data_IF_755191691446
#
_entry.id   IF_755191691446
#
_cell.length_a   1.000
_cell.length_b   1.000
_cell.length_c   1.000
_cell.angle_alpha   90.00
_cell.angle_beta   90.00
_cell.angle_gamma   90.00
#
_symmetry.space_group_name_H-M   'P 1'
#
loop_
_entity.id
_entity.type
_entity.pdbx_description
1 polymer ?
#
# COMPACT_ATOMS: atom_id res chain seq x y z
N UNK A 1 -0.71 -14.33 -12.69
CA UNK A 1 -0.50 -15.44 -13.44
C UNK A 1 0.47 -16.27 -13.46
N UNK A 2 0.90 -17.55 -13.82
CA UNK A 2 1.66 -18.51 -13.33
C UNK A 2 2.83 -18.19 -14.32
N UNK A 3 4.16 -18.17 -13.50
CA UNK A 3 5.71 -17.90 -14.29
C UNK A 3 5.46 -18.67 -15.45
N UNK A 4 6.67 -18.52 -16.38
CA UNK A 4 6.89 -19.55 -17.28
C UNK A 4 7.53 -20.80 -17.16
N UNK A 5 7.06 -21.47 -17.95
CA UNK A 5 7.60 -22.96 -17.68
C UNK A 5 8.96 -23.10 -18.28
N UNK A 6 9.70 -24.14 -17.20
CA UNK A 6 11.34 -24.25 -17.47
C UNK A 6 11.40 -26.29 -17.52
N UNK A 7 12.41 -26.70 -18.20
CA UNK A 7 12.34 -28.00 -17.61
C UNK A 7 13.38 -28.26 -16.14
N UNK A 8 13.00 -29.89 -15.77
CA UNK A 8 13.83 -29.87 -14.73
C UNK A 8 13.92 -30.77 -14.38
N UNK A 9 15.32 -31.71 -14.18
CA UNK A 9 15.34 -32.51 -13.50
C UNK A 9 14.52 -33.57 -12.48
N UNK A 10 13.44 -34.06 -12.99
CA UNK A 10 12.73 -34.91 -11.80
C UNK A 10 13.22 -36.30 -11.44
N UNK A 11 14.32 -36.73 -10.35
CA UNK A 11 14.97 -37.92 -10.40
C UNK A 11 15.09 -38.90 -11.57
N UNK A 12 15.76 -38.32 -12.54
CA UNK A 12 16.15 -38.65 -13.97
C UNK A 12 15.31 -38.40 -15.23
N UNK A 13 13.90 -37.88 -14.99
CA UNK A 13 13.41 -37.46 -16.06
C UNK A 13 13.30 -36.26 -16.03
N UNK A 14 13.14 -35.61 -17.47
CA UNK A 14 13.19 -34.24 -17.93
C UNK A 14 11.59 -33.86 -17.57
N UNK A 15 11.02 -33.03 -16.80
CA UNK A 15 9.78 -32.57 -16.73
C UNK A 15 9.26 -31.28 -16.84
N UNK A 16 8.39 -30.44 -16.75
CA UNK A 16 8.16 -29.18 -16.94
C UNK A 16 7.91 -28.86 -15.74
N UNK A 17 8.16 -27.45 -15.27
CA UNK A 17 7.56 -26.67 -14.03
C UNK A 17 7.33 -25.20 -14.22
N UNK A 18 6.30 -24.50 -13.48
CA UNK A 18 6.13 -23.37 -13.65
C UNK A 18 6.98 -22.67 -12.77
N UNK A 19 7.76 -21.81 -12.82
CA UNK A 19 8.61 -20.58 -11.69
C UNK A 19 7.32 -20.07 -11.20
N UNK A 20 7.82 -19.78 -9.82
CA UNK A 20 6.84 -18.96 -8.65
C UNK A 20 6.83 -17.43 -8.45
N UNK A 21 5.71 -16.91 -8.83
CA UNK A 21 5.51 -14.97 -9.13
C UNK A 21 5.41 -15.02 -7.03
N UNK A 22 5.23 -15.55 -6.35
CA UNK A 22 4.86 -14.95 -4.74
C UNK A 22 5.26 -16.35 -3.69
N UNK A 23 6.14 -16.30 -3.14
CA UNK A 23 6.51 -17.25 -2.13
C UNK A 23 5.37 -17.40 -0.85
N UNK A 24 5.40 -18.79 -1.00
CA UNK A 24 4.53 -18.99 0.58
C UNK A 24 5.21 -19.90 1.41
N UNK A 25 6.48 -19.22 2.09
CA UNK A 25 7.54 -19.70 2.86
C UNK A 25 8.09 -20.70 2.05
N UNK A 26 8.81 -21.65 2.99
CA UNK A 26 9.52 -23.04 3.46
C UNK A 26 9.05 -24.05 2.17
N UNK A 27 7.74 -24.09 1.87
CA UNK A 27 7.15 -24.84 0.71
C UNK A 27 7.88 -24.54 -0.63
N UNK A 28 8.25 -23.15 -1.29
CA UNK A 28 9.22 -22.70 -1.95
C UNK A 28 10.46 -22.71 -2.30
N UNK A 29 11.11 -23.47 -1.37
CA UNK A 29 12.71 -23.72 -1.30
C UNK A 29 13.12 -24.34 -2.17
N UNK A 30 14.01 -23.36 -3.11
CA UNK A 30 14.52 -24.03 -4.17
C UNK A 30 13.63 -23.81 -5.50
N UNK A 31 12.95 -23.07 -5.43
CA UNK A 31 11.94 -22.81 -7.08
C UNK A 31 12.50 -21.23 -7.44
N UNK A 32 12.63 -21.43 -8.74
CA UNK A 32 12.54 -20.14 -9.75
C UNK A 32 11.87 -19.32 -9.35
N UNK A 33 12.15 -17.99 -9.49
CA UNK A 33 11.41 -16.67 -9.19
C UNK A 33 11.13 -16.24 -10.60
N UNK A 34 9.51 -15.65 -10.26
CA UNK A 34 9.33 -14.91 -11.74
C UNK A 34 8.66 -13.57 -11.37
N UNK A 35 8.86 -12.73 -12.46
CA UNK A 35 8.28 -11.54 -12.20
C UNK A 35 6.85 -11.74 -12.39
N UNK A 36 6.19 -10.72 -11.31
CA UNK A 36 5.10 -10.55 -12.20
C UNK A 36 4.19 -9.54 -13.39
N UNK A 37 3.09 -9.16 -13.23
CA UNK A 37 2.70 -8.54 -14.36
C UNK A 37 3.32 -6.61 -14.59
N UNK A 38 3.79 -6.31 -13.72
CA UNK A 38 4.53 -5.18 -13.70
C UNK A 38 5.87 -5.57 -13.74
N UNK A 39 6.14 -6.74 -13.99
CA UNK A 39 8.44 -7.07 -14.05
C UNK A 39 8.48 -6.87 -12.84
N UNK A 40 8.25 -7.24 -11.94
CA UNK A 40 8.90 -6.78 -10.49
C UNK A 40 8.94 -8.72 -9.67
N UNK A 41 9.92 -8.99 -9.08
CA UNK A 41 9.76 -9.68 -7.78
C UNK A 41 8.73 -9.29 -6.88
N UNK A 42 7.87 -10.27 -6.63
CA UNK A 42 6.50 -10.05 -5.62
C UNK A 42 7.57 -9.62 -4.44
N UNK A 43 6.63 -8.81 -3.71
CA UNK A 43 7.12 -8.32 -2.20
C UNK A 43 7.52 -9.57 -1.42
N UNK A 44 6.25 -11.20 -0.85
CA UNK A 44 6.62 -12.64 -0.07
C UNK A 44 8.21 -12.75 -0.96
N UNK A 45 8.91 -12.44 -1.80
CA UNK A 45 10.02 -12.98 -2.42
C UNK A 45 11.03 -12.68 -1.63
N UNK A 46 11.05 -11.24 -0.96
CA UNK A 46 12.22 -10.34 -0.22
C UNK A 46 12.30 -11.34 1.30
N UNK A 47 13.49 -10.97 2.18
CA UNK A 47 14.01 -11.51 3.20
C UNK A 47 13.32 -9.94 4.13
N UNK A 48 12.63 -10.30 5.26
CA UNK A 48 12.23 -9.68 6.37
C UNK A 48 13.31 -8.19 6.39
N UNK A 49 12.68 -7.30 6.50
CA UNK A 49 13.58 -6.22 6.13
C UNK A 49 14.19 -5.57 5.14
N UNK A 50 13.77 -6.51 3.55
CA UNK A 50 14.09 -5.55 3.28
C UNK A 50 13.05 -5.36 2.12
N UNK A 51 12.29 -4.79 1.27
CA UNK A 51 11.32 -4.18 0.47
C UNK A 51 10.29 -3.43 0.62
N UNK A 52 9.57 -3.33 0.19
CA UNK A 52 8.41 -2.39 0.68
C UNK A 52 8.21 -2.83 2.11
N UNK A 53 8.45 -1.34 3.32
CA UNK A 53 7.79 -1.56 4.70
C UNK A 53 5.72 -1.81 4.75
N UNK A 54 5.52 -2.81 5.12
CA UNK A 54 3.99 -3.19 5.10
C UNK A 54 3.62 -3.88 5.95
N UNK A 55 2.58 -3.96 6.18
CA UNK A 55 1.35 -4.90 6.73
C UNK A 55 0.58 -5.27 6.43
N UNK A 56 0.03 -6.63 6.39
CA UNK A 56 -1.28 -7.28 6.31
C UNK A 56 -2.17 -6.73 7.27
N UNK A 57 -3.19 -6.38 7.05
CA UNK A 57 -4.16 -5.74 8.43
C UNK A 57 -5.67 -5.37 7.61
N UNK A 58 -6.63 -6.17 8.11
CA UNK A 58 -7.95 -6.15 7.91
C UNK A 58 -8.87 -4.78 7.76
N UNK A 59 -9.28 -4.93 6.23
CA UNK A 59 -10.20 -3.76 6.63
C UNK A 59 -11.22 -3.49 6.71
N UNK A 60 -11.56 -2.25 7.89
CA UNK A 60 -13.03 -2.05 8.66
C UNK A 60 -13.91 -1.32 7.80
N UNK A 61 -13.70 -1.07 6.20
CA UNK A 61 -14.20 -0.43 5.11
C UNK A 61 -13.77 -1.09 3.57
N UNK A 62 -14.45 -0.22 2.94
CA UNK A 62 -14.04 -0.36 1.57
C UNK A 62 -12.72 0.30 1.40
N UNK A 63 -11.80 -0.11 0.34
CA UNK A 63 -10.39 0.95 -0.06
C UNK A 63 -10.44 0.54 -1.20
N UNK A 64 -10.07 1.85 -2.25
CA UNK A 64 -9.85 2.02 -3.13
C UNK A 64 -8.43 2.17 -3.42
N UNK A 65 -8.07 1.74 -4.53
CA UNK A 65 -6.49 1.65 -5.33
C UNK A 65 -5.89 3.35 -4.73
N UNK A 66 -4.92 3.62 -4.26
CA UNK A 66 -4.29 4.68 -3.81
C UNK A 66 -5.02 5.45 -2.71
N UNK A 67 -6.23 5.18 -1.93
CA UNK A 67 -6.36 5.61 -0.75
C UNK A 67 -5.07 5.63 0.15
N UNK A 68 -5.24 6.90 1.45
CA UNK A 68 -4.55 6.93 2.11
C UNK A 68 -5.59 6.27 3.40
N UNK A 69 -4.87 5.69 4.27
CA UNK A 69 -5.30 4.72 5.43
C UNK A 69 -4.89 5.04 7.01
N UNK A 70 -5.56 5.01 7.38
CA UNK A 70 -5.30 5.17 8.98
C UNK A 70 -5.49 3.70 9.68
N UNK A 71 -4.83 3.78 10.33
CA UNK A 71 -4.73 2.34 11.44
C UNK A 71 -5.08 2.27 12.82
N UNK A 72 -6.08 1.77 12.55
CA UNK A 72 -6.80 2.25 14.15
C UNK A 72 -6.86 0.79 14.86
N UNK A 73 -7.60 0.55 16.42
CA UNK A 73 -8.02 0.00 17.50
C UNK A 73 -9.75 -0.63 16.97
N UNK A 74 -10.11 -1.40 16.65
CA UNK A 74 -11.20 -1.64 16.34
C UNK A 74 -11.20 -3.29 17.09
N UNK A 75 -10.97 -3.15 18.02
CA UNK A 75 -10.68 -4.97 18.84
C UNK A 75 -9.87 -5.69 18.12
N UNK A 76 -8.68 -5.02 17.67
CA UNK A 76 -7.17 -5.03 17.00
C UNK A 76 -7.20 -4.01 16.22
N UNK A 77 -5.52 -3.85 15.51
CA UNK A 77 -5.37 -3.20 14.31
C UNK A 77 -6.67 -3.72 13.12
N UNK A 78 -7.00 -2.41 12.51
CA UNK A 78 -8.26 -2.56 11.08
C UNK A 78 -7.85 -1.26 10.10
N UNK A 79 -8.06 -1.40 9.14
CA UNK A 79 -7.19 -0.19 8.59
C UNK A 79 -8.61 0.36 8.06
N UNK A 80 -8.50 1.70 7.65
CA UNK A 80 -9.93 2.41 7.48
C UNK A 80 -9.28 3.38 6.39
N UNK A 81 -9.74 4.18 5.65
CA UNK A 81 -9.31 5.75 5.00
C UNK A 81 -9.16 6.71 5.97
N UNK A 82 -8.21 7.05 6.26
CA UNK A 82 -7.33 8.06 6.46
C UNK A 82 -8.39 9.73 5.91
N UNK A 83 -8.83 10.76 6.77
CA UNK A 83 -9.59 11.94 6.91
C UNK A 83 -9.40 12.92 7.52
N UNK A 84 -8.92 13.97 7.08
CA UNK A 84 -8.29 14.89 7.50
C UNK A 84 -9.74 15.88 8.56
N UNK A 85 -10.86 15.72 8.06
CA UNK A 85 -11.75 16.07 8.82
C UNK A 85 -11.89 15.70 10.34
N UNK A 86 -11.64 14.81 10.54
CA UNK A 86 -11.89 13.83 12.22
C UNK A 86 -10.66 13.78 12.53
N UNK A 87 -10.16 14.46 13.53
CA UNK A 87 -9.08 13.85 14.85
C UNK A 87 -9.18 12.71 14.65
N UNK A 88 -7.94 11.96 15.16
CA UNK A 88 -7.92 10.53 15.43
C UNK A 88 -7.80 9.21 13.76
N UNK A 89 -8.11 10.78 12.98
CA UNK A 89 -8.31 9.51 11.60
C UNK A 89 -6.82 9.97 10.69
N UNK A 90 -5.93 10.06 11.57
CA UNK A 90 -4.52 10.82 10.03
C UNK A 90 -3.53 9.47 9.39
N UNK A 91 -3.48 9.98 8.51
CA UNK A 91 -2.69 8.96 7.55
C UNK A 91 -1.49 8.17 8.45
N UNK A 92 -1.31 6.92 8.37
CA UNK A 92 -0.37 5.88 8.49
C UNK A 92 0.03 5.03 7.51
N UNK A 93 0.03 5.43 6.29
CA UNK A 93 0.30 4.89 5.38
C UNK A 93 -1.01 4.93 4.13
N UNK A 94 -0.83 4.00 3.32
CA UNK A 94 -1.57 3.94 1.51
C UNK A 94 -1.71 2.45 1.24
N UNK A 95 -2.82 1.91 0.37
CA UNK A 95 -2.58 1.13 -0.30
C UNK A 95 -2.78 0.76 -2.12
N UNK A 96 -1.91 -0.07 -2.22
CA UNK A 96 -2.08 0.55 -3.74
C UNK A 96 -2.79 -1.06 -4.68
N UNK A 97 -4.16 -1.48 -4.00
CA UNK A 97 -4.89 -2.33 -4.47
C UNK A 97 -6.58 -1.87 -3.65
N UNK A 98 -7.43 -2.02 -4.51
CA UNK A 98 -8.35 -2.20 -3.77
C UNK A 98 -9.18 -3.20 -2.96
N UNK A 99 -9.49 -3.04 -1.81
CA UNK A 99 -10.15 -3.51 -0.46
C UNK A 99 -11.09 -4.03 -0.25
N UNK A 100 -12.09 -4.68 -0.30
CA UNK A 100 -13.32 -5.23 0.33
C UNK A 100 -13.12 -4.93 1.77
N UNK A 101 -14.34 -4.74 2.15
CA UNK A 101 -14.98 -4.15 3.55
C UNK A 101 -14.77 -5.81 4.20
N UNK A 102 -13.66 -5.93 5.20
CA UNK A 102 -13.47 -7.26 6.03
C UNK A 102 -12.38 -7.83 5.03
N UNK A 103 -11.94 -7.49 4.31
CA UNK A 103 -10.78 -8.18 3.21
C UNK A 103 -9.40 -7.51 3.97
N UNK A 104 -8.24 -8.89 3.93
CA UNK A 104 -7.09 -8.18 4.16
C UNK A 104 -6.10 -6.93 3.15
N UNK A 105 -5.99 -6.12 3.38
CA UNK A 105 -5.28 -5.53 3.26
C UNK A 105 -4.10 -5.26 3.12
N UNK A 106 -3.51 -4.99 1.97
CA UNK A 106 -1.78 -4.51 2.13
C UNK A 106 -1.67 -3.31 2.39
N UNK A 107 -0.94 -2.60 3.66
CA UNK A 107 -0.75 -1.16 3.79
C UNK A 107 0.69 -1.09 3.46
N UNK A 108 0.80 0.11 2.83
CA UNK A 108 2.57 0.48 2.59
C UNK A 108 2.68 1.95 3.69
N UNK A 109 3.76 1.45 4.75
CA UNK A 109 3.86 2.84 5.39
C UNK A 109 4.91 3.95 4.75
N UNK A 110 5.61 3.25 3.66
CA UNK A 110 6.61 4.53 3.08
C UNK A 110 6.49 3.87 1.81
N UNK A 111 7.02 5.09 0.90
CA UNK A 111 7.38 5.05 -0.67
C UNK A 111 6.49 5.77 -1.38
N UNK A 112 6.58 4.86 -2.86
CA UNK A 112 5.60 5.82 -3.61
C UNK A 112 4.38 5.17 -3.62
N UNK A 113 3.14 6.15 -3.56
CA UNK A 113 1.66 5.57 -3.72
C UNK A 113 1.48 6.07 -5.65
N UNK A 114 1.67 5.14 -6.28
CA UNK A 114 1.09 4.97 -7.97
C UNK A 114 0.12 5.27 -8.25
N UNK A 115 -1.18 4.55 -7.32
CA UNK A 115 -2.77 4.13 -7.85
C UNK A 115 -3.40 6.02 -7.37
N UNK A 116 -2.30 7.10 -7.34
CA UNK A 116 -2.93 8.03 -7.07
C UNK A 116 -3.50 9.04 -8.27
N UNK A 117 -3.89 9.87 -8.55
CA UNK A 117 -4.70 10.78 -9.79
C UNK A 117 -4.70 12.49 -9.81
N UNK A 118 -4.56 12.77 -11.05
CA UNK A 118 -4.55 14.71 -10.39
C UNK A 118 -4.08 15.08 -9.38
N UNK A 119 -3.23 14.35 -8.96
CA UNK A 119 -2.46 15.18 -7.94
C UNK A 119 -1.27 16.94 -8.96
N UNK A 120 -0.90 17.56 -8.06
CA UNK A 120 0.30 19.10 -8.88
C UNK A 120 1.25 18.54 -7.95
N UNK A 121 2.57 18.21 -8.89
CA UNK A 121 3.91 17.94 -8.04
C UNK A 121 3.59 19.03 -6.99
N UNK A 122 4.45 18.61 -6.10
CA UNK A 122 4.72 19.07 -4.73
C UNK A 122 4.38 18.49 -3.73
N UNK A 123 4.72 19.21 -2.45
CA UNK A 123 3.92 19.13 -1.30
C UNK A 123 1.90 18.83 -1.27
N UNK A 124 1.73 17.35 -0.30
CA UNK A 124 0.16 17.01 -0.23
C UNK A 124 -0.09 16.83 1.45
N UNK A 125 -1.36 17.66 1.29
CA UNK A 125 -1.74 17.18 2.72
C UNK A 125 -2.79 15.90 2.69
N UNK A 126 -3.20 15.37 3.63
CA UNK A 126 -4.65 14.97 3.86
C UNK A 126 -6.06 15.44 3.93
N UNK A 127 -6.66 14.78 2.93
CA UNK A 127 -7.79 15.53 2.37
C UNK A 127 -8.88 15.73 3.46
N UNK A 128 -9.38 17.09 3.96
CA UNK A 128 -11.00 16.95 4.75
C UNK A 128 -12.07 16.72 3.88
N UNK A 129 -12.07 16.54 2.94
CA UNK A 129 -13.48 16.68 2.18
C UNK A 129 -13.54 15.31 1.34
N UNK A 130 -12.39 14.41 0.86
CA UNK A 130 -12.36 13.53 0.62
C UNK A 130 -11.69 12.34 0.90
N UNK A 131 -12.42 11.72 2.17
CA UNK A 131 -11.50 10.25 3.09
C UNK A 131 -10.80 9.47 1.95
N UNK A 132 -9.26 9.53 2.00
CA UNK A 132 -8.69 8.83 1.48
C UNK A 132 -7.74 9.57 0.60
N UNK A 133 -7.96 10.79 -0.04
CA UNK A 133 -7.28 11.16 -0.97
C UNK A 133 -6.68 12.37 -0.43
N UNK A 134 -5.58 12.71 -1.08
CA UNK A 134 -4.31 14.07 -1.02
C UNK A 134 -4.74 14.86 -1.73
N UNK A 135 -4.76 16.17 -0.97
CA UNK A 135 -4.55 17.88 -1.51
C UNK A 135 -3.88 18.30 -1.61
N UNK A 136 -3.31 19.46 -2.92
CA UNK A 136 -2.38 20.50 -2.70
C UNK A 136 -2.61 21.64 -1.63
N UNK A 137 -4.06 21.59 -1.07
CA UNK A 137 -4.13 22.49 -0.16
C UNK A 137 -4.51 21.82 1.15
N UNK A 138 -4.23 22.61 1.99
CA UNK A 138 -3.80 21.99 3.73
C UNK A 138 -5.57 22.69 4.07
N UNK A 139 -5.84 21.21 4.68
CA UNK A 139 -7.57 21.88 5.38
C UNK A 139 -7.32 23.16 5.89
N UNK A 140 -8.00 24.05 6.35
CA UNK A 140 -8.17 24.97 7.19
C UNK A 140 -9.66 25.27 8.57
N UNK A 141 -10.55 24.51 8.04
CA UNK A 141 -11.35 24.52 9.17
C UNK A 141 -10.83 24.13 10.59
N UNK A 142 -11.55 24.80 11.58
CA UNK A 142 -11.94 24.21 13.49
C UNK A 142 -11.62 22.81 13.09
N UNK A 143 -11.48 22.14 14.00
CA UNK A 143 -11.34 20.14 13.89
C UNK A 143 -10.90 19.79 13.24
N UNK A 144 -10.22 19.73 11.62
CA UNK A 144 -9.36 19.73 10.80
C UNK A 144 -7.86 19.29 11.37
N UNK A 145 -7.45 18.27 10.85
CA UNK A 145 -6.39 17.62 10.71
C UNK A 145 -5.31 17.86 9.67
N UNK A 146 -4.47 19.13 10.03
CA UNK A 146 -3.48 19.60 9.09
C UNK A 146 -2.20 18.30 8.75
N UNK A 147 -2.22 17.42 8.00
CA UNK A 147 -1.13 16.52 7.92
C UNK A 147 -0.48 16.69 6.49
N UNK A 148 0.47 16.83 6.56
CA UNK A 148 1.68 16.79 5.05
C UNK A 148 1.47 15.04 5.06
N UNK A 149 1.06 14.84 3.77
CA UNK A 149 1.43 13.06 3.31
C UNK A 149 2.59 12.76 2.82
N UNK A 150 3.28 13.98 2.22
CA UNK A 150 4.62 13.88 1.52
C UNK A 150 4.54 14.48 0.22
N UNK A 151 5.08 13.98 -0.63
CA UNK A 151 4.78 15.04 -1.95
C UNK A 151 5.06 14.56 -2.93
N UNK A 152 4.18 15.01 -4.15
CA UNK A 152 4.32 14.69 -5.35
C UNK A 152 5.22 14.50 -6.47
N UNK A 153 5.71 13.87 -6.99
CA UNK A 153 6.63 13.33 -8.02
C UNK A 153 6.31 13.77 -9.56
N UNK A 154 4.58 13.50 -9.56
CA UNK A 154 4.37 13.43 -11.44
C UNK A 154 2.35 13.87 -10.37
N UNK A 155 1.63 13.84 -11.49
CA UNK A 155 -0.14 13.64 -11.40
C UNK A 155 -0.44 12.24 -10.80
N UNK A 156 0.23 11.37 -11.13
CA UNK A 156 0.27 10.00 -10.85
C UNK A 156 0.75 9.40 -10.03
N UNK A 157 1.38 10.21 -9.19
CA UNK A 157 2.87 9.29 -8.31
C UNK A 157 3.32 10.24 -6.97
N UNK A 158 2.57 9.75 -5.79
CA UNK A 158 3.13 10.58 -4.54
C UNK A 158 4.14 9.48 -3.75
N UNK A 159 5.54 10.56 -3.36
CA UNK A 159 6.30 9.85 -2.12
C UNK A 159 5.39 10.17 -0.85
N UNK A 160 4.97 9.09 -0.39
CA UNK A 160 4.24 9.15 0.94
C UNK A 160 5.59 9.19 2.07
N UNK A 161 5.40 10.37 2.87
CA UNK A 161 6.15 10.67 4.11
C UNK A 161 5.38 11.82 4.88
N UNK A 162 4.93 11.02 6.23
CA UNK A 162 3.54 11.23 6.69
C UNK A 162 4.11 12.82 7.74
N UNK A 163 3.94 13.29 7.84
CA UNK A 163 4.55 14.51 8.82
C UNK A 163 3.39 14.22 10.01
N UNK A 164 4.29 14.98 11.29
CA UNK A 164 3.05 15.11 12.43
C UNK A 164 2.05 16.05 11.82
N UNK A 165 0.87 15.24 12.44
CA UNK A 165 -0.55 15.97 12.63
C UNK A 165 -0.97 16.76 13.17
N UNK A 166 -1.67 18.05 12.68
CA UNK A 166 -1.69 19.40 13.72
C UNK A 166 -3.48 19.68 13.46
N UNK A 167 -3.97 19.42 14.46
CA UNK A 167 -5.38 20.11 14.73
C UNK A 167 -5.63 21.24 15.18
N UNK A 168 -6.63 21.62 14.19
CA UNK A 168 -6.84 23.12 14.21
C UNK A 168 -8.15 23.35 15.09
N UNK A 169 -8.04 24.62 16.21
CA UNK A 169 -8.39 25.19 17.26
C UNK A 169 -9.91 25.89 16.67
#
# INVERSE_FOLDING_TARGET
>A
MAGDKYLYNNAGTITEKAAVQASAGAGDAGKIPALDSSGRLDNSMMPVGLGADTATITASEALSAGDMVNVWNSSGAKVRKADASTAGKEAHGFVLAAVSNGASATVYFEGSNTQVSSLTPGPQYLSASTPGAATATAPSGAGNVVQRVGFATAATALNFDAGTPIVLA
#
